data_IF_527191398188
#
_entry.id   IF_527191398188
#
_cell.length_a   1.000
_cell.length_b   1.000
_cell.length_c   1.000
_cell.angle_alpha   90.00
_cell.angle_beta   90.00
_cell.angle_gamma   90.00
#
_symmetry.space_group_name_H-M   'P 1'
#
loop_
_entity.id
_entity.type
_entity.pdbx_description
1 polymer ?
#
# COMPACT_ATOMS: atom_id res chain seq x y z
N UNK A 1 7.86 -5.21 -2.31
CA UNK A 1 9.23 -3.99 -2.00
C UNK A 1 10.26 -5.25 -1.78
N UNK A 2 12.04 -5.18 -2.35
CA UNK A 2 12.89 -5.83 -2.20
C UNK A 2 13.16 -5.83 -0.33
N UNK A 3 14.44 -6.43 0.03
CA UNK A 3 14.35 -6.46 0.93
C UNK A 3 15.45 -5.05 1.31
N UNK A 4 15.97 -4.26 0.71
CA UNK A 4 16.66 -3.19 1.17
C UNK A 4 15.88 -2.05 0.70
N UNK A 5 14.79 -2.14 0.43
CA UNK A 5 13.91 -1.11 0.58
C UNK A 5 12.99 -1.27 1.63
N UNK A 6 12.91 -2.25 1.83
CA UNK A 6 12.06 -2.76 3.62
C UNK A 6 12.73 -2.10 4.89
N UNK A 7 14.05 -2.28 4.63
CA UNK A 7 14.81 -1.94 5.58
C UNK A 7 14.96 -0.27 5.93
N UNK A 8 15.22 0.53 4.99
CA UNK A 8 14.56 1.53 4.52
C UNK A 8 14.25 2.16 5.22
N UNK A 9 12.44 1.58 4.64
CA UNK A 9 11.22 1.72 5.42
C UNK A 9 11.06 2.13 7.07
N UNK A 10 11.71 0.50 7.44
CA UNK A 10 11.66 0.42 8.76
C UNK A 10 12.59 1.97 9.73
N UNK A 11 13.62 1.63 9.13
CA UNK A 11 14.14 2.93 9.84
C UNK A 11 13.95 4.58 9.80
N UNK A 12 12.96 4.87 8.34
CA UNK A 12 12.48 5.80 8.47
C UNK A 12 11.48 5.50 9.64
N UNK A 13 9.96 4.33 9.39
CA UNK A 13 9.39 4.29 10.59
C UNK A 13 9.59 4.72 12.00
N UNK A 14 10.55 4.33 12.13
CA UNK A 14 10.83 3.69 13.81
C UNK A 14 11.57 5.67 13.75
N UNK A 15 12.26 6.38 12.93
CA UNK A 15 11.92 7.38 12.92
C UNK A 15 11.03 8.66 13.59
N UNK A 16 10.62 8.77 12.65
CA UNK A 16 8.99 9.70 12.93
C UNK A 16 7.83 8.55 13.48
N UNK A 17 7.71 7.68 13.95
CA UNK A 17 6.81 6.97 14.56
C UNK A 17 4.99 6.94 14.51
N UNK A 18 4.33 6.52 14.93
CA UNK A 18 2.82 6.03 14.32
C UNK A 18 2.30 7.51 14.29
N UNK A 19 2.42 8.18 14.96
CA UNK A 19 1.65 9.06 14.89
C UNK A 19 1.64 10.08 13.83
N UNK A 20 3.11 10.46 13.42
CA UNK A 20 2.93 11.14 12.15
C UNK A 20 2.65 10.27 10.86
N UNK A 21 3.00 8.99 10.73
CA UNK A 21 3.08 8.27 9.73
C UNK A 21 1.66 8.17 9.18
N UNK A 22 0.79 7.60 10.30
CA UNK A 22 -0.77 7.65 9.97
C UNK A 22 -1.47 9.03 8.99
N UNK A 23 -1.04 9.56 9.78
CA UNK A 23 -1.55 10.82 8.89
C UNK A 23 -1.33 11.21 7.31
N UNK A 24 0.06 10.48 7.02
CA UNK A 24 0.61 10.89 5.61
C UNK A 24 -0.01 9.20 4.72
N UNK A 25 -0.02 8.66 5.28
CA UNK A 25 -0.34 7.32 5.05
C UNK A 25 -2.03 7.73 4.16
N UNK A 26 -2.86 8.29 4.89
CA UNK A 26 -4.19 8.86 4.36
C UNK A 26 -4.09 9.78 3.40
N UNK A 27 -2.86 10.85 3.18
CA UNK A 27 -2.37 11.57 2.43
C UNK A 27 -2.44 10.90 1.18
N UNK A 28 -0.82 9.89 0.87
CA UNK A 28 -0.89 9.03 -0.14
C UNK A 28 -1.77 7.78 -0.61
N UNK A 29 -3.08 7.56 0.28
CA UNK A 29 -4.23 7.07 -0.23
C UNK A 29 -4.96 7.87 -1.08
N UNK A 30 -5.24 9.13 -0.48
CA UNK A 30 -5.84 9.98 -0.91
C UNK A 30 -5.30 10.63 -2.61
N UNK A 31 -4.65 10.42 -2.55
CA UNK A 31 -3.19 11.16 -3.69
C UNK A 31 -3.57 10.04 -4.91
N UNK A 32 -3.05 9.10 -4.53
CA UNK A 32 -3.44 7.63 -5.28
C UNK A 32 -5.03 7.56 -6.21
N UNK A 33 -5.69 7.88 -5.06
CA UNK A 33 -7.32 7.76 -5.36
C UNK A 33 -7.89 8.80 -6.20
N UNK A 34 -6.98 10.06 -6.37
CA UNK A 34 -6.99 11.60 -6.81
C UNK A 34 -6.99 11.13 -8.52
N UNK A 35 -5.47 10.37 -8.27
CA UNK A 35 -4.57 10.00 -9.89
C UNK A 35 -5.69 8.77 -10.38
N UNK A 36 -6.12 7.75 -9.90
CA UNK A 36 -7.00 6.65 -10.59
C UNK A 36 -8.01 7.34 -10.83
N UNK A 37 -8.78 8.38 -10.00
CA UNK A 37 -10.32 8.96 -10.85
C UNK A 37 -9.81 9.92 -12.32
N UNK A 38 -8.72 10.33 -12.04
CA UNK A 38 -8.05 11.29 -13.40
C UNK A 38 -7.84 10.32 -14.72
N UNK A 39 -7.20 9.17 -14.51
CA UNK A 39 -7.60 8.19 -15.74
C UNK A 39 -8.49 7.50 -15.64
N UNK A 40 -9.40 7.33 -14.77
CA UNK A 40 -11.21 6.67 -15.07
C UNK A 40 -11.90 7.49 -16.20
N UNK A 41 -11.55 8.87 -16.09
CA UNK A 41 -11.80 10.32 -16.92
C UNK A 41 -11.03 10.14 -18.16
N UNK A 42 -10.21 9.38 -18.46
CA UNK A 42 -9.51 9.64 -19.64
C UNK A 42 -7.93 10.20 -19.74
N UNK A 43 -7.72 10.67 -18.76
CA UNK A 43 -6.17 10.86 -18.66
C UNK A 43 -5.32 10.01 -19.17
N UNK A 44 -4.26 10.66 -19.66
CA UNK A 44 -2.96 9.57 -19.85
C UNK A 44 -2.12 10.32 -18.44
N UNK A 45 -2.69 9.89 -17.09
CA UNK A 45 -1.48 10.01 -15.95
C UNK A 45 -0.94 9.01 -15.75
N UNK A 46 -0.50 7.69 -16.39
CA UNK A 46 0.62 6.34 -15.95
C UNK A 46 1.58 6.58 -14.99
N UNK A 47 1.97 7.58 -15.35
CA UNK A 47 3.25 8.11 -14.62
C UNK A 47 2.99 8.46 -13.45
N UNK A 48 2.12 9.55 -13.47
CA UNK A 48 1.46 9.93 -11.73
C UNK A 48 0.98 8.67 -10.94
N UNK A 49 -0.28 7.83 -11.14
CA UNK A 49 -0.50 7.00 -10.57
C UNK A 49 0.68 5.86 -10.45
N UNK A 50 1.49 5.47 -10.97
CA UNK A 50 3.10 4.71 -10.26
C UNK A 50 3.49 5.18 -9.26
N UNK A 51 3.87 6.43 -9.34
CA UNK A 51 3.84 7.60 -8.14
C UNK A 51 3.43 7.14 -7.18
N UNK A 52 2.39 7.48 -7.33
CA UNK A 52 1.48 7.39 -6.13
C UNK A 52 1.15 5.95 -5.49
N UNK A 53 1.21 4.60 -6.42
CA UNK A 53 1.39 3.86 -5.75
C UNK A 53 2.28 3.08 -4.98
N UNK A 54 3.45 3.60 -5.19
CA UNK A 54 5.09 3.89 -4.96
C UNK A 54 4.57 4.13 -3.23
N UNK A 55 4.32 5.35 -3.32
CA UNK A 55 3.70 6.07 -2.08
C UNK A 55 3.39 5.28 -1.28
N UNK A 56 2.14 4.85 -1.73
CA UNK A 56 1.16 4.07 -0.71
C UNK A 56 1.58 2.81 -0.32
N UNK A 57 2.34 2.36 -0.99
CA UNK A 57 2.80 0.56 -0.93
C UNK A 57 4.14 1.25 0.12
N UNK A 58 5.20 2.19 -0.14
CA UNK A 58 6.06 2.83 1.10
C UNK A 58 5.43 2.77 1.96
N UNK A 59 4.10 3.65 2.25
CA UNK A 59 3.64 3.60 4.08
C UNK A 59 2.93 2.37 4.12
N UNK A 60 2.14 1.62 3.55
CA UNK A 60 1.72 0.31 3.85
C UNK A 60 2.77 -0.39 4.44
N UNK A 61 3.98 -0.65 4.03
CA UNK A 61 5.12 -1.15 4.68
C UNK A 61 5.53 -0.92 6.28
N UNK A 62 5.83 0.42 6.58
CA UNK A 62 5.82 1.40 7.30
C UNK A 62 4.45 0.88 8.48
N UNK A 63 3.31 1.18 7.93
CA UNK A 63 2.21 0.85 9.31
C UNK A 63 2.12 -0.52 9.59
N UNK A 64 2.43 -1.50 8.41
CA UNK A 64 2.48 -2.77 9.19
C UNK A 64 3.68 -3.04 9.77
N UNK A 65 5.01 -2.44 9.43
CA UNK A 65 6.11 -2.74 10.29
C UNK A 65 5.85 -1.94 11.71
N UNK A 66 5.26 -0.96 11.79
CA UNK A 66 5.00 0.10 13.10
C UNK A 66 3.98 -0.58 14.27
N UNK A 67 3.13 -1.49 13.59
CA UNK A 67 1.40 -2.06 14.60
C UNK A 67 2.23 -3.76 14.48
N UNK A 68 3.61 -4.21 14.06
CA UNK A 68 3.88 -5.33 14.38
C UNK A 68 3.08 -6.54 13.52
N UNK A 69 2.67 -6.24 12.31
CA UNK A 69 1.20 -7.14 11.89
C UNK A 69 1.50 -7.50 10.84
N UNK A 70 2.73 -7.83 10.44
CA UNK A 70 3.08 -8.99 8.57
C UNK A 70 2.26 -9.59 8.68
N UNK A 71 2.57 -10.93 9.41
CA UNK A 71 2.12 -12.24 9.87
C UNK A 71 0.75 -12.20 9.60
N UNK A 72 -0.04 -10.96 9.93
CA UNK A 72 -1.66 -10.92 10.06
C UNK A 72 -1.99 -10.64 8.70
N UNK A 73 -1.31 -9.90 7.90
CA UNK A 73 -2.12 -8.88 7.01
C UNK A 73 -1.57 -10.03 6.10
N UNK A 74 -0.82 -10.79 5.77
CA UNK A 74 -0.17 -11.82 4.97
C UNK A 74 -1.12 -13.17 4.96
N UNK A 75 -1.60 -13.58 6.26
CA UNK A 75 -2.77 -14.35 6.45
C UNK A 75 -4.01 -13.93 5.61
N UNK A 76 -4.44 -13.04 6.06
CA UNK A 76 -5.11 -12.04 5.04
C UNK A 76 -5.11 -11.79 3.76
N UNK A 77 -3.96 -11.71 3.35
CA UNK A 77 -3.95 -11.63 1.48
C UNK A 77 -3.89 -12.75 0.84
N UNK A 78 -3.46 -14.27 1.79
CA UNK A 78 -3.88 -15.16 1.12
C UNK A 78 -5.32 -15.99 1.04
N UNK A 79 -5.73 -15.55 2.67
CA UNK A 79 -7.13 -16.29 2.68
C UNK A 79 -7.84 -14.91 1.58
N UNK A 80 -8.22 -14.21 1.04
CA UNK A 80 -8.37 -12.79 0.40
C UNK A 80 -8.67 -13.63 -0.81
N UNK A 81 -7.12 -14.11 -1.45
CA UNK A 81 -6.54 -14.66 -2.83
C UNK A 81 -7.56 -15.71 -2.90
N UNK A 82 -7.32 -16.93 -1.87
CA UNK A 82 -8.04 -17.89 -2.31
C UNK A 82 -9.25 -17.78 -2.58
N UNK A 83 -10.10 -16.76 -1.36
CA UNK A 83 -11.63 -16.60 -1.83
C UNK A 83 -12.25 -16.21 -2.93
N UNK A 84 -11.10 -14.96 -4.02
CA UNK A 84 -11.31 -14.67 -4.98
C UNK A 84 -11.07 -16.35 -6.52
N UNK A 85 -10.18 -16.87 -6.35
CA UNK A 85 -10.02 -17.98 -6.96
C UNK A 85 -10.91 -19.08 -6.84
N UNK A 86 -11.77 -18.92 -5.71
CA UNK A 86 -12.47 -20.51 -5.79
C UNK A 86 -13.99 -19.42 -6.09
N UNK A 87 -14.33 -18.10 -6.60
CA UNK A 87 -15.56 -17.55 -7.11
C UNK A 87 -14.86 -17.72 -8.65
N UNK A 88 -13.91 -17.39 -9.18
CA UNK A 88 -13.57 -17.34 -10.54
C UNK A 88 -14.07 -18.85 -11.06
N UNK A 89 -13.58 -19.91 -10.01
CA UNK A 89 -13.53 -21.28 -10.53
C UNK A 89 -15.40 -21.33 -10.74
N UNK A 90 -16.37 -21.03 -9.93
CA UNK A 90 -17.51 -21.39 -9.96
C UNK A 90 -18.32 -20.38 -10.78
N UNK A 91 -17.79 -19.69 -11.87
CA UNK A 91 -18.33 -18.91 -12.71
C UNK A 91 -18.26 -19.91 -14.08
#
# INVERSE_FOLDING_TARGET
MNTQQKIVCHKIADNYGLGSQLPIAIEEMSELTKEICKYIRGNDNEIDIAEEVADVKIMIEQIVYLFGIDDKVNKQVDYKLNRQLRRMDSE
#
